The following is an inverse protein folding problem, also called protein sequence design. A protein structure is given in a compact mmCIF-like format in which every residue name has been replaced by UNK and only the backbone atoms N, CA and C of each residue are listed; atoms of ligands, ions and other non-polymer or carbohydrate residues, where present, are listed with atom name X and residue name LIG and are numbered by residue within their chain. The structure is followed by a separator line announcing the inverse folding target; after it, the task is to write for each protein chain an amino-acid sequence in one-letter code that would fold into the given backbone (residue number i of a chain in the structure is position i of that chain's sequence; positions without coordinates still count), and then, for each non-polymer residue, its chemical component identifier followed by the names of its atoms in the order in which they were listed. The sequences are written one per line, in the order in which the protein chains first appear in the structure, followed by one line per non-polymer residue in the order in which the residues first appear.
data_IF_352556515099
#
_entry.id   IF_352556515099
#
_cell.length_a   1.000
_cell.length_b   1.000
_cell.length_c   1.000
_cell.angle_alpha   90.00
_cell.angle_beta   90.00
_cell.angle_gamma   90.00
#
_symmetry.space_group_name_H-M   'P 1'
#
loop_
_entity.id
_entity.type
_entity.pdbx_description
1 polymer ?
#
# COMPACT_ATOMS: atom_id res chain seq x y z
N UNK A 1 -18.89 61.14 12.32
CA UNK A 1 -18.78 60.21 12.33
C UNK A 1 -18.10 59.47 11.58
N UNK A 2 -16.61 59.20 11.27
CA UNK A 2 -15.55 58.47 10.33
C UNK A 2 -14.42 57.84 11.16
N UNK A 3 -14.60 56.58 11.14
CA UNK A 3 -13.39 55.56 11.48
C UNK A 3 -12.50 55.17 10.57
N UNK A 4 -11.55 55.53 10.66
CA UNK A 4 -10.14 55.07 9.77
C UNK A 4 -10.09 53.67 9.86
N UNK A 5 -10.18 53.22 8.35
CA UNK A 5 -9.51 51.75 7.71
C UNK A 5 -8.95 51.15 8.90
N UNK A 6 -8.91 49.99 9.53
CA UNK A 6 -7.46 48.52 9.85
C UNK A 6 -7.47 48.19 8.54
N UNK A 7 -6.06 48.07 8.01
CA UNK A 7 -5.69 46.90 7.56
C UNK A 7 -5.80 45.95 7.86
N UNK A 8 -6.42 45.02 7.29
CA UNK A 8 -5.59 43.41 7.56
C UNK A 8 -5.57 42.90 6.07
N UNK A 9 -4.82 42.58 6.01
CA UNK A 9 -4.20 41.66 4.56
C UNK A 9 -3.95 40.61 5.26
N UNK A 10 -4.77 39.32 4.78
CA UNK A 10 -5.46 38.04 5.12
C UNK A 10 -4.81 37.83 3.68
N UNK A 11 -2.87 37.31 3.96
CA UNK A 11 -2.61 36.30 2.97
C UNK A 11 -3.10 34.91 3.43
N UNK A 12 -3.68 34.53 1.97
CA UNK A 12 -4.21 32.97 2.20
C UNK A 12 -3.16 32.07 3.08
N UNK A 13 -3.66 31.29 3.98
CA UNK A 13 -2.92 30.30 4.46
C UNK A 13 -2.59 28.83 3.24
N UNK A 14 -0.83 29.48 3.36
CA UNK A 14 -0.44 28.40 2.52
C UNK A 14 -0.87 26.91 2.92
N UNK A 15 -1.21 26.05 2.03
CA UNK A 15 -1.86 24.73 2.00
C UNK A 15 -1.36 23.24 3.03
N UNK A 16 -1.75 23.87 4.19
CA UNK A 16 -0.94 22.94 5.37
C UNK A 16 -1.14 21.41 4.75
N UNK A 17 -0.01 20.68 4.11
CA UNK A 17 0.08 19.77 3.49
C UNK A 17 -0.32 18.32 4.72
N UNK A 18 -1.31 17.57 4.38
CA UNK A 18 -1.68 17.21 5.31
C UNK A 18 -1.22 16.07 6.40
N UNK A 19 -0.28 16.05 7.66
CA UNK A 19 0.29 15.45 8.46
C UNK A 19 -0.31 15.01 8.89
N UNK A 20 -0.32 13.39 9.16
CA UNK A 20 -1.40 12.87 10.10
C UNK A 20 -0.34 12.54 11.16
N UNK A 21 -1.67 12.52 12.50
CA UNK A 21 -1.12 12.32 13.60
C UNK A 21 -1.11 10.59 14.08
N UNK A 22 0.01 10.34 14.73
CA UNK A 22 0.12 8.97 15.27
C UNK A 22 -1.18 7.96 15.64
N UNK A 23 -2.08 8.89 15.80
CA UNK A 23 -3.46 8.18 16.37
C UNK A 23 -4.26 7.61 14.81
N UNK A 24 -4.01 8.49 13.97
CA UNK A 24 -4.49 8.37 12.49
C UNK A 24 -3.72 7.43 12.01
N UNK A 25 -2.08 7.41 11.98
CA UNK A 25 -1.37 5.84 11.51
C UNK A 25 -1.89 4.93 11.90
N UNK A 26 -2.05 4.95 13.33
CA UNK A 26 -2.31 3.60 13.81
C UNK A 26 -3.69 2.93 13.40
N UNK A 27 -4.80 4.47 13.28
CA UNK A 27 -6.02 3.68 12.46
C UNK A 27 -5.97 3.34 10.95
N UNK A 28 -4.74 3.85 10.47
CA UNK A 28 -4.83 3.44 9.12
C UNK A 28 -3.74 2.31 8.93
N UNK A 29 -3.33 1.91 9.88
CA UNK A 29 -2.61 0.76 10.47
C UNK A 29 -3.81 -0.63 10.49
N UNK A 30 -4.85 -0.57 11.19
CA UNK A 30 -5.76 -1.37 11.50
C UNK A 30 -6.70 -1.51 10.19
N UNK A 31 -7.19 -0.29 9.53
CA UNK A 31 -7.95 -0.25 8.07
C UNK A 31 -7.20 -1.04 7.46
N UNK A 32 -5.99 -0.82 7.13
CA UNK A 32 -5.12 -1.67 5.77
C UNK A 32 -5.41 -3.18 6.36
N UNK A 33 -4.85 -3.81 7.62
CA UNK A 33 -5.14 -5.06 8.52
C UNK A 33 -6.36 -5.45 7.79
N UNK A 34 -7.86 -4.68 8.05
CA UNK A 34 -8.87 -5.18 7.99
C UNK A 34 -9.08 -5.47 6.49
N UNK A 35 -8.55 -4.34 5.96
CA UNK A 35 -9.05 -4.64 4.18
C UNK A 35 -8.27 -5.65 3.71
N UNK A 36 -7.09 -5.63 3.85
CA UNK A 36 -6.52 -7.03 3.48
C UNK A 36 -7.13 -8.01 3.65
N UNK A 37 -7.42 -8.59 5.19
CA UNK A 37 -8.26 -9.88 5.39
C UNK A 37 -9.14 -9.80 4.62
N UNK A 38 -9.86 -8.86 4.86
CA UNK A 38 -11.58 -8.85 3.87
C UNK A 38 -11.40 -8.82 2.33
N UNK A 39 -10.42 -8.67 1.83
CA UNK A 39 -9.90 -9.26 0.17
C UNK A 39 -9.62 -10.04 0.25
N UNK A 40 -8.68 -10.82 0.60
CA UNK A 40 -7.69 -12.04 0.56
C UNK A 40 -8.40 -12.97 0.34
N UNK A 41 -9.60 -12.95 1.73
CA UNK A 41 -9.93 -14.53 1.86
C UNK A 41 -11.50 -14.88 0.63
N UNK A 42 -11.77 -13.78 0.00
CA UNK A 42 -12.51 -13.64 -1.40
C UNK A 42 -11.87 -13.74 -2.35
N UNK A 43 -10.89 -13.63 -2.55
CA UNK A 43 -9.97 -13.93 -3.23
C UNK A 43 -9.43 -15.59 -3.57
N UNK A 44 -8.69 -16.26 -2.30
CA UNK A 44 -8.97 -17.41 -2.52
C UNK A 44 -9.97 -18.14 -2.89
N UNK A 45 -11.29 -17.50 -1.97
CA UNK A 45 -12.25 -18.43 -2.79
C UNK A 45 -12.62 -18.95 -4.11
N UNK A 46 -12.49 -17.35 -4.78
CA UNK A 46 -13.38 -17.32 -5.85
C UNK A 46 -11.76 -17.89 -6.83
N UNK A 47 -10.28 -18.06 -6.34
CA UNK A 47 -9.50 -18.79 -7.16
C UNK A 47 -9.76 -20.32 -6.98
N UNK A 48 -10.35 -20.94 -5.95
CA UNK A 48 -10.87 -21.87 -5.75
C UNK A 48 -12.04 -22.42 -6.96
N UNK A 49 -12.94 -21.54 -6.75
CA UNK A 49 -14.12 -21.66 -7.58
C UNK A 49 -14.04 -21.52 -9.49
N UNK A 50 -12.94 -20.95 -9.46
CA UNK A 50 -12.39 -20.90 -10.83
C UNK A 50 -12.17 -22.22 -11.07
N UNK A 51 -10.91 -22.47 -10.74
CA UNK A 51 -10.24 -23.69 -10.57
C UNK A 51 -11.02 -25.08 -11.24
N UNK A 52 -12.55 -24.88 -10.16
CA UNK A 52 -13.51 -26.34 -10.62
C UNK A 52 -14.04 -25.78 -11.69
N UNK A 53 -14.23 -24.09 -12.19
CA UNK A 53 -15.29 -24.12 -12.96
C UNK A 53 -14.81 -24.26 -14.43
N UNK A 54 -12.86 -24.38 -14.32
CA UNK A 54 -12.16 -24.23 -15.58
C UNK A 54 -12.41 -25.67 -15.98
N UNK A 55 -11.92 -26.19 -15.11
CA UNK A 55 -12.01 -27.97 -15.44
C UNK A 55 -13.21 -28.70 -15.45
N UNK A 56 -14.26 -28.34 -14.94
CA UNK A 56 -15.66 -28.60 -15.58
C UNK A 56 -15.80 -28.38 -16.77
N UNK A 57 -15.96 -26.83 -16.88
CA UNK A 57 -16.03 -26.70 -18.23
C UNK A 57 -14.85 -27.33 -19.52
N UNK A 58 -13.91 -27.50 -19.26
CA UNK A 58 -12.92 -27.95 -20.29
C UNK A 58 -13.28 -29.43 -20.28
N UNK A 59 -13.80 -30.31 -19.23
CA UNK A 59 -14.64 -31.66 -19.42
C UNK A 59 -15.67 -31.61 -20.40
N UNK A 60 -16.31 -30.84 -20.41
CA UNK A 60 -17.61 -30.24 -20.92
C UNK A 60 -17.67 -30.11 -22.34
N UNK A 61 -16.59 -29.30 -22.64
CA UNK A 61 -16.00 -29.19 -23.74
C UNK A 61 -15.49 -30.46 -24.65
N UNK A 62 -14.83 -30.83 -24.22
CA UNK A 62 -14.27 -32.31 -24.70
C UNK A 62 -15.33 -33.36 -24.81
N UNK A 63 -15.97 -33.51 -24.14
CA UNK A 63 -17.36 -34.30 -24.81
C UNK A 63 -18.38 -33.51 -25.74
N UNK A 64 -18.40 -32.22 -25.81
CA UNK A 64 -18.61 -31.72 -27.06
C UNK A 64 -18.27 -31.98 -27.78
N UNK A 65 -16.61 -32.07 -27.99
CA UNK A 65 -15.90 -32.46 -29.36
C UNK A 65 -15.98 -33.86 -29.57
N UNK A 66 -16.15 -34.55 -28.69
CA UNK A 66 -15.99 -36.04 -29.12
C UNK A 66 -17.75 -36.91 -28.05
N UNK A 67 -18.85 -36.66 -28.59
CA UNK A 67 -19.69 -37.47 -28.04
C UNK A 67 -20.05 -38.57 -27.85
N UNK A 68 -19.96 -38.83 -27.23
CA UNK A 68 -20.19 -41.03 -27.04
C UNK A 68 -21.14 -41.14 -27.44
N UNK A 69 -21.93 -42.06 -28.34
CA UNK A 69 -22.98 -42.80 -28.98
C UNK A 69 -23.93 -42.61 -27.83
N UNK A 70 -24.76 -42.58 -28.56
CA UNK A 70 -26.33 -42.36 -27.54
C UNK A 70 -26.23 -41.65 -26.68
N UNK A 71 -25.27 -40.43 -26.59
CA UNK A 71 -25.48 -39.21 -25.45
C UNK A 71 -26.53 -37.99 -25.96
N UNK A 72 -27.16 -37.34 -25.55
CA UNK A 72 -27.61 -36.04 -25.00
C UNK A 72 -26.98 -34.96 -25.43
N UNK A 73 -26.12 -34.56 -26.43
CA UNK A 73 -25.47 -33.13 -25.78
C UNK A 73 -25.95 -32.04 -25.01
N UNK A 74 -27.52 -31.92 -25.12
CA UNK A 74 -27.77 -30.47 -24.46
C UNK A 74 -28.48 -30.96 -23.13
N UNK A 75 -28.73 -32.37 -23.00
CA UNK A 75 -28.91 -32.36 -21.14
C UNK A 75 -27.98 -33.41 -20.76
N UNK A 76 -27.19 -33.56 -21.20
CA UNK A 76 -26.11 -35.19 -20.57
C UNK A 76 -25.45 -33.98 -20.64
N UNK A 77 -24.66 -33.05 -21.44
CA UNK A 77 -23.03 -32.08 -21.21
C UNK A 77 -23.29 -31.01 -21.20
N UNK A 78 -23.94 -30.40 -21.82
CA UNK A 78 -23.99 -29.01 -21.60
C UNK A 78 -24.98 -28.29 -20.24
N UNK A 79 -25.91 -28.77 -20.09
CA UNK A 79 -26.99 -28.45 -19.47
C UNK A 79 -26.01 -29.34 -17.57
N UNK A 80 -25.45 -29.76 -17.72
CA UNK A 80 -24.93 -30.29 -16.49
C UNK A 80 -23.05 -29.50 -16.30
N UNK A 81 -22.65 -29.63 -17.32
CA UNK A 81 -20.74 -29.16 -17.01
C UNK A 81 -20.84 -28.32 -17.61
N UNK A 82 -21.38 -27.70 -18.96
CA UNK A 82 -21.06 -26.09 -19.32
C UNK A 82 -21.67 -24.92 -18.69
N UNK A 83 -22.87 -25.14 -18.40
CA UNK A 83 -24.11 -24.39 -18.11
C UNK A 83 -23.32 -23.97 -16.63
N UNK A 84 -23.57 -24.93 -15.97
CA UNK A 84 -22.97 -24.45 -14.17
C UNK A 84 -21.29 -24.22 -14.50
N UNK A 85 -20.61 -24.48 -14.96
CA UNK A 85 -19.32 -23.56 -15.21
C UNK A 85 -19.32 -22.29 -15.56
N UNK A 86 -20.23 -21.75 -16.45
CA UNK A 86 -20.40 -20.17 -16.86
C UNK A 86 -21.05 -19.68 -15.68
N UNK A 87 -22.04 -20.48 -14.88
CA UNK A 87 -23.07 -19.98 -14.34
C UNK A 87 -22.34 -19.24 -13.18
N UNK A 88 -20.97 -20.22 -12.42
CA UNK A 88 -20.48 -20.21 -11.67
C UNK A 88 -19.63 -19.07 -11.61
N UNK A 89 -18.71 -19.04 -12.66
CA UNK A 89 -17.94 -18.18 -13.40
C UNK A 89 -18.81 -16.41 -13.12
N UNK A 90 -19.94 -16.28 -14.05
CA UNK A 90 -20.85 -14.90 -14.02
C UNK A 90 -21.09 -14.72 -12.28
N UNK A 91 -21.51 -15.78 -11.29
CA UNK A 91 -22.44 -15.38 -9.98
C UNK A 91 -21.53 -15.36 -9.01
N UNK A 92 -20.33 -16.19 -8.95
CA UNK A 92 -19.38 -16.31 -7.87
C UNK A 92 -18.62 -15.72 -8.34
N UNK A 93 -17.19 -16.25 -9.24
CA UNK A 93 -16.07 -16.03 -9.24
C UNK A 93 -15.96 -14.32 -9.96
N UNK A 94 -16.59 -13.71 -10.91
CA UNK A 94 -16.79 -12.24 -10.95
C UNK A 94 -17.02 -11.18 -10.12
N UNK A 95 -18.24 -11.24 -8.95
CA UNK A 95 -18.64 -10.91 -8.06
C UNK A 95 -17.24 -10.64 -6.68
N UNK A 96 -16.86 -12.04 -6.77
CA UNK A 96 -16.23 -12.07 -5.28
C UNK A 96 -14.37 -11.68 -5.39
N UNK A 97 -13.97 -11.39 -7.16
CA UNK A 97 -12.57 -10.99 -7.53
C UNK A 97 -13.04 -9.08 -7.51
N UNK A 98 -14.66 -8.68 -7.84
CA UNK A 98 -14.69 -7.47 -7.91
C UNK A 98 -14.28 -7.11 -6.65
N UNK A 99 -15.24 -7.85 -5.70
CA UNK A 99 -14.91 -7.09 -3.93
C UNK A 99 -13.84 -7.82 -3.41
N UNK A 100 -13.05 -7.87 -3.73
CA UNK A 100 -11.23 -8.51 -3.25
C UNK A 100 -10.70 -7.09 -4.20
N UNK A 101 -10.79 -7.43 -5.42
CA UNK A 101 -9.93 -5.74 -5.81
C UNK A 101 -10.68 -4.58 -4.97
N UNK A 102 -11.78 -4.03 -4.76
CA UNK A 102 -12.12 -2.97 -3.84
C UNK A 102 -11.57 -3.00 -3.21
N UNK A 103 -11.40 -4.30 -1.82
CA UNK A 103 -10.67 -4.02 -0.70
C UNK A 103 -9.14 -3.88 -1.10
N UNK A 104 -8.85 -3.96 -1.67
CA UNK A 104 -6.90 -4.19 -2.37
C UNK A 104 -7.12 -3.10 -2.77
N UNK A 105 -7.81 -2.42 -3.72
CA UNK A 105 -7.80 -0.84 -3.89
C UNK A 105 -8.00 -0.07 -2.93
N UNK A 106 -8.85 -0.19 -2.17
CA UNK A 106 -8.73 0.59 -0.64
C UNK A 106 -7.79 0.77 0.49
N UNK A 107 -7.13 -0.34 0.04
CA UNK A 107 -5.93 -0.71 1.48
C UNK A 107 -4.91 0.23 0.94
N UNK A 108 -4.41 0.55 -0.85
CA UNK A 108 -3.42 0.88 -1.54
C UNK A 108 -3.70 2.14 -1.55
N UNK A 109 -5.26 2.61 -1.24
CA UNK A 109 -5.09 4.19 -1.23
C UNK A 109 -4.69 4.27 -0.10
N UNK A 110 -5.43 3.43 1.06
CA UNK A 110 -4.46 4.06 2.67
C UNK A 110 -2.82 4.41 2.52
N UNK A 111 -1.95 3.46 1.99
CA UNK A 111 -0.75 3.09 1.75
C UNK A 111 -0.29 4.23 1.58
N UNK A 112 -1.17 5.22 0.30
CA UNK A 112 -0.55 5.98 -0.09
C UNK A 112 -0.66 7.45 0.48
N UNK A 113 -2.03 7.40 1.03
CA UNK A 113 -2.05 8.76 2.18
C UNK A 113 -1.06 8.75 2.85
N UNK A 114 -0.83 7.40 4.08
CA UNK A 114 0.16 7.27 4.59
C UNK A 114 1.61 8.03 4.18
N UNK A 115 2.06 7.04 3.07
CA UNK A 115 3.09 7.58 2.64
C UNK A 115 3.52 8.72 1.98
N UNK A 116 2.47 9.79 1.82
CA UNK A 116 2.52 10.87 1.53
C UNK A 116 2.83 11.49 2.39
N UNK A 117 2.00 11.50 3.61
CA UNK A 117 1.83 12.16 4.91
C UNK A 117 3.26 11.67 5.41
N UNK A 118 3.91 10.56 5.56
CA UNK A 118 4.66 10.49 6.30
C UNK A 118 6.41 11.46 5.37
N UNK A 119 6.42 11.41 4.14
CA UNK A 119 7.03 12.22 3.12
C UNK A 119 6.81 13.90 3.83
N UNK A 120 5.81 14.06 3.83
CA UNK A 120 5.49 15.39 4.17
C UNK A 120 5.90 15.66 5.83
N UNK A 121 5.77 15.03 6.61
CA UNK A 121 6.29 14.92 7.67
C UNK A 121 7.77 15.11 7.82
N UNK A 122 8.25 14.37 7.18
CA UNK A 122 9.99 14.55 7.27
C UNK A 122 10.66 15.77 6.91
N UNK A 123 10.03 15.95 5.30
CA UNK A 123 10.33 17.10 4.76
C UNK A 123 10.01 18.30 5.56
N UNK A 124 9.11 18.51 6.26
CA UNK A 124 8.85 19.96 7.44
C UNK A 124 9.67 19.79 8.21
N UNK A 125 10.54 18.55 8.62
CA UNK A 125 11.25 18.61 10.00
C UNK A 125 12.69 19.33 9.26
N UNK A 126 12.73 18.30 8.18
CA UNK A 126 14.22 18.83 7.34
C UNK A 126 14.08 20.33 6.77
N UNK A 127 13.13 21.21 6.69
CA UNK A 127 12.98 22.45 6.58
C UNK A 127 13.38 23.22 7.88
N UNK A 128 12.38 22.70 8.75
CA UNK A 128 12.88 23.47 10.21
C UNK A 128 14.38 23.54 10.94
N UNK A 129 14.65 22.31 10.67
CA UNK A 129 16.39 22.15 11.48
C UNK A 129 17.21 22.59 10.76
N UNK A 130 17.34 23.35 9.48
CA UNK A 130 18.01 23.41 7.97
C UNK A 130 19.07 22.58 7.91
N UNK A 131 19.50 22.10 8.35
CA UNK A 131 20.53 21.03 8.34
C UNK A 131 21.09 19.81 9.22
N UNK A 132 19.95 19.19 8.26
CA UNK A 132 20.04 17.33 8.92
C UNK A 132 20.63 16.43 8.40
N UNK A 133 21.77 15.82 8.99
CA UNK A 133 22.17 14.74 8.42
C UNK A 133 21.45 13.02 8.71
N UNK A 134 22.27 12.02 7.37
CA UNK A 134 21.39 10.89 7.87
C UNK A 134 21.25 10.32 8.96
N UNK A 135 21.79 10.41 10.04
CA UNK A 135 21.54 9.41 11.63
C UNK A 135 20.44 10.39 12.45
N UNK A 136 20.87 11.32 12.58
CA UNK A 136 19.68 12.60 12.84
C UNK A 136 18.23 12.10 12.54
N UNK A 137 18.11 12.30 11.19
CA UNK A 137 16.91 12.47 10.43
C UNK A 137 16.43 10.71 10.33
N UNK A 138 17.09 9.42 10.46
CA UNK A 138 16.88 8.09 10.69
C UNK A 138 16.39 7.93 12.12
N UNK A 139 17.19 8.38 13.07
CA UNK A 139 16.61 8.31 14.37
C UNK A 139 15.09 9.40 14.66
N UNK A 140 14.74 10.37 14.00
CA UNK A 140 13.80 10.91 13.87
C UNK A 140 12.61 10.24 12.97
N UNK A 141 12.80 9.52 11.97
CA UNK A 141 11.74 8.58 11.32
C UNK A 141 11.62 7.16 12.31
N UNK A 142 12.73 6.66 12.66
CA UNK A 142 12.01 5.42 13.66
C UNK A 142 11.19 5.86 14.84
N UNK A 143 11.26 6.79 15.27
CA UNK A 143 10.16 7.46 16.63
C UNK A 143 9.65 8.32 15.93
N UNK A 144 9.22 8.84 15.26
CA UNK A 144 8.40 10.00 15.32
C UNK A 144 7.07 9.29 13.86
N UNK A 145 8.07 9.16 12.98
CA UNK A 145 7.31 8.55 11.42
C UNK A 145 6.69 7.06 11.43
N UNK A 146 7.42 6.04 11.94
CA UNK A 146 7.05 5.40 12.28
C UNK A 146 5.77 4.76 13.35
N UNK A 147 4.98 3.86 13.45
CA UNK A 147 3.99 3.82 14.21
C UNK A 147 4.68 1.94 15.07
N UNK A 148 5.10 2.13 16.24
CA UNK A 148 5.61 1.45 16.90
C UNK A 148 4.89 0.46 17.59
N UNK A 149 3.70 0.28 17.32
CA UNK A 149 2.64 -0.66 17.45
C UNK A 149 2.11 -1.57 16.45
N UNK A 150 2.94 -0.95 15.26
CA UNK A 150 2.44 -1.54 13.48
C UNK A 150 3.72 -3.12 13.73
N UNK A 151 3.02 -3.92 12.94
CA UNK A 151 4.37 -4.73 12.43
C UNK A 151 5.18 -4.59 11.63
N UNK A 152 6.63 -4.72 11.88
CA UNK A 152 7.37 -4.93 11.33
C UNK A 152 7.51 -4.89 9.57
N UNK A 153 6.48 -5.93 8.98
CA UNK A 153 6.00 -5.98 7.43
C UNK A 153 5.19 -4.54 7.33
N UNK A 154 4.27 -3.89 8.06
CA UNK A 154 3.82 -2.96 7.77
C UNK A 154 4.71 -1.55 7.83
N UNK A 155 5.35 -1.22 8.73
CA UNK A 155 6.11 -0.55 8.80
C UNK A 155 7.72 -0.95 7.52
N UNK A 156 7.80 -1.91 7.05
CA UNK A 156 8.46 -2.03 5.67
C UNK A 156 7.42 -2.05 4.67
N UNK A 157 6.47 -2.23 4.25
CA UNK A 157 5.47 -1.48 3.23
C UNK A 157 5.76 -0.04 3.25
N UNK A 158 4.99 0.30 4.54
CA UNK A 158 4.91 1.61 4.75
C UNK A 158 6.37 2.84 3.86
N UNK A 159 7.53 2.23 4.52
CA UNK A 159 9.17 3.15 4.09
C UNK A 159 8.44 2.68 2.47
N UNK A 160 8.65 1.24 1.71
CA UNK A 160 9.00 1.40 0.76
C UNK A 160 7.96 2.27 -0.06
N UNK A 161 6.66 2.44 0.08
CA UNK A 161 5.98 3.28 0.15
C UNK A 161 6.23 4.92 -0.65
N UNK A 162 6.63 5.19 1.21
CA UNK A 162 6.98 6.38 1.02
C UNK A 162 8.18 6.67 0.10
N UNK A 163 9.47 5.85 0.22
CA UNK A 163 10.75 5.86 -1.28
C UNK A 163 9.95 6.17 -2.66
N UNK A 164 8.93 5.30 -2.82
CA UNK A 164 8.23 5.30 -3.98
C UNK A 164 7.48 6.35 -4.66
N UNK A 165 7.06 7.15 -3.22
CA UNK A 165 6.53 8.22 -3.77
C UNK A 165 7.21 9.69 -3.55
N UNK A 166 8.56 9.53 -3.57
CA UNK A 166 9.65 10.80 -3.67
C UNK A 166 9.73 11.36 -5.14
N UNK A 167 9.86 12.65 -5.10
CA UNK A 167 9.45 13.43 -6.37
C UNK A 167 10.79 12.95 -7.28
N UNK A 168 11.09 12.76 -8.68
CA UNK A 168 11.94 12.83 -9.12
C UNK A 168 13.10 13.89 -9.29
N UNK A 169 14.49 13.70 -9.04
CA UNK A 169 15.13 14.78 -9.16
C UNK A 169 15.01 15.70 -9.79
N UNK A 170 14.91 15.40 -11.37
CA UNK A 170 14.68 16.49 -12.02
C UNK A 170 13.39 17.11 -12.27
N UNK A 171 12.24 16.66 -10.91
CA UNK A 171 10.93 17.34 -11.16
C UNK A 171 10.85 18.67 -10.50
N UNK A 172 9.92 20.00 -10.77
CA UNK A 172 9.67 20.96 -10.30
C UNK A 172 8.95 20.42 -8.88
N UNK A 173 8.74 20.00 -8.34
CA UNK A 173 9.07 19.49 -6.86
C UNK A 173 9.58 18.75 -6.22
N UNK A 174 10.90 18.62 -6.53
CA UNK A 174 12.02 18.21 -6.07
C UNK A 174 12.79 19.00 -4.98
N UNK A 175 12.95 18.78 -3.77
CA UNK A 175 13.44 19.12 -2.74
C UNK A 175 14.84 18.82 -2.56
N UNK A 176 15.83 19.65 -2.10
CA UNK A 176 17.19 19.67 -2.02
C UNK A 176 17.48 18.91 -0.80
N UNK A 177 16.32 18.70 -0.01
CA UNK A 177 16.48 17.19 0.91
C UNK A 177 16.39 15.82 0.51
N UNK A 178 15.81 15.93 -0.54
CA UNK A 178 15.18 14.75 -0.95
C UNK A 178 16.27 13.33 -1.14
N UNK A 179 17.32 13.60 -1.60
CA UNK A 179 18.57 12.82 -1.99
C UNK A 179 18.85 12.36 0.29
N UNK A 180 19.11 12.58 0.76
CA UNK A 180 18.67 13.00 2.29
C UNK A 180 18.35 12.42 3.06
N UNK A 181 16.57 12.09 2.49
CA UNK A 181 15.17 11.51 3.09
C UNK A 181 15.40 10.42 2.50
N UNK A 182 15.96 10.26 0.96
CA UNK A 182 15.91 8.84 0.42
C UNK A 182 16.55 7.99 1.43
N UNK A 183 18.08 8.51 1.86
CA UNK A 183 19.26 7.68 2.25
C UNK A 183 18.80 7.48 3.91
N UNK A 184 17.93 8.50 4.54
CA UNK A 184 17.82 7.98 5.69
C UNK A 184 16.60 7.35 5.92
N UNK A 185 15.33 7.48 4.88
CA UNK A 185 14.68 6.18 4.69
C UNK A 185 14.96 4.85 3.81
N UNK A 186 16.28 4.41 3.27
CA UNK A 186 16.79 3.37 3.46
C UNK A 186 17.34 2.80 4.62
N UNK A 187 18.10 3.38 4.67
CA UNK A 187 19.06 3.16 6.07
C UNK A 187 17.72 2.60 7.43
N UNK A 188 16.61 2.97 7.67
CA UNK A 188 15.58 2.71 8.50
C UNK A 188 15.14 1.44 7.88
N UNK A 189 14.92 1.36 6.43
CA UNK A 189 13.97 0.71 5.48
C UNK A 189 14.57 -0.93 5.93
N UNK A 190 15.95 -1.10 5.85
CA UNK A 190 17.15 -2.16 5.81
C UNK A 190 17.59 -2.54 7.54
N UNK A 191 16.95 -1.22 8.48
CA UNK A 191 16.97 -1.98 9.92
C UNK A 191 15.92 -2.67 10.69
N UNK A 192 14.63 -2.28 10.16
CA UNK A 192 13.65 -2.86 10.57
C UNK A 192 13.42 -4.40 11.29
N UNK A 193 14.25 -4.96 10.53
CA UNK A 193 14.61 -6.72 10.48
C UNK A 193 15.52 -6.45 11.61
N UNK A 194 16.54 -6.10 11.43
CA UNK A 194 17.63 -6.05 12.37
C UNK A 194 17.58 -6.03 13.63
N UNK A 195 18.40 -7.04 14.63
CA UNK A 195 18.53 -7.20 16.02
C UNK A 195 19.47 -5.36 16.56
N UNK A 196 19.24 -4.65 17.94
CA UNK A 196 19.88 -3.99 17.87
C UNK A 196 21.71 -4.22 18.12
N UNK A 197 22.21 -5.35 18.21
CA UNK A 197 23.36 -5.82 17.80
C UNK A 197 23.86 -5.63 16.57
N UNK A 198 23.18 -5.92 15.45
CA UNK A 198 23.67 -5.40 14.26
C UNK A 198 23.19 -4.50 13.96
N UNK A 199 22.27 -3.62 13.95
CA UNK A 199 22.23 -2.11 14.24
C UNK A 199 23.37 -1.71 14.82
N UNK A 200 23.97 -1.80 15.83
CA UNK A 200 25.24 -1.19 16.51
C UNK A 200 26.19 -1.45 15.33
N UNK A 201 26.56 -2.16 15.21
CA UNK A 201 27.20 -2.95 14.39
C UNK A 201 27.74 -2.17 12.79
N UNK A 202 26.44 -2.03 12.41
CA UNK A 202 26.07 -0.96 10.97
C UNK A 202 26.40 0.45 11.62
N UNK A 203 26.11 0.96 12.60
CA UNK A 203 26.33 2.19 12.95
C UNK A 203 28.03 2.35 13.16
N UNK A 204 28.81 1.45 13.53
CA UNK A 204 30.25 1.80 13.99
C UNK A 204 30.53 1.59 12.71
N UNK A 205 30.25 0.85 11.69
CA UNK A 205 31.11 0.61 10.13
C UNK A 205 31.17 2.44 9.45
N UNK A 206 29.60 2.45 9.35
CA UNK A 206 29.00 4.06 8.86
C UNK A 206 30.52 4.89 9.47
N UNK A 207 30.37 5.08 10.73
CA UNK A 207 31.07 5.57 11.42
C UNK A 207 32.70 6.01 10.95
N UNK A 208 33.14 5.03 10.92
CA UNK A 208 34.65 4.74 10.59
C UNK A 208 34.86 4.90 8.98
N UNK A 209 33.34 4.93 8.21
CA UNK A 209 33.56 5.27 6.52
C UNK A 209 33.32 6.52 6.04
N UNK A 210 33.05 7.94 7.55
CA UNK A 210 32.92 9.38 7.36
C UNK A 210 33.75 9.63 7.79
#
# INVERSE_FOLDING_TARGET
MSMPSLFESSTPPTPLLSVLTSEQKLEIYHNVSYHRWKGVLPAILAAIILTFAVIVFSLGAILLGCPPIGVSIMTEIILPLIVPAVLAFILLVLPLNIYAYSHHKHALNLHKNLAESNYNQIRNHCIQEKNISKQPLANFIESNVLVPQASKRFSFISLGKTIKGLPPKDSDQASRYDETILQALEYVKEGIHMNQYEKKKRDKREAEET
#
